data_IF_747571477000
#
_entry.id   IF_747571477000
#
_cell.length_a   1.000
_cell.length_b   1.000
_cell.length_c   1.000
_cell.angle_alpha   90.00
_cell.angle_beta   90.00
_cell.angle_gamma   90.00
#
_symmetry.space_group_name_H-M   'P 1'
#
loop_
_entity.id
_entity.type
_entity.pdbx_description
1 polymer ?
#
# COMPACT_ATOMS: atom_id res chain seq x y z
N UNK A 1 0.22 -1.11 12.12
CA UNK A 1 -0.10 -0.16 10.72
C UNK A 1 0.35 0.96 10.25
N UNK A 2 0.55 1.51 8.85
CA UNK A 2 0.57 2.20 8.35
C UNK A 2 0.16 2.49 7.22
N UNK A 3 -0.72 3.83 6.97
CA UNK A 3 -1.38 4.56 5.68
C UNK A 3 0.19 5.43 4.83
N UNK A 4 0.11 4.76 3.97
CA UNK A 4 1.02 5.10 2.54
C UNK A 4 0.29 5.89 1.71
N UNK A 5 0.34 7.39 0.90
CA UNK A 5 0.07 8.16 0.54
C UNK A 5 1.24 8.28 -0.51
N UNK A 6 0.76 8.05 -1.83
CA UNK A 6 1.61 8.47 -2.80
C UNK A 6 0.98 9.76 -3.77
N UNK A 7 1.88 10.73 -3.36
CA UNK A 7 0.80 12.14 -3.94
C UNK A 7 1.59 12.46 -5.36
N UNK A 8 1.13 12.98 -6.33
CA UNK A 8 1.44 13.76 -7.58
C UNK A 8 2.60 15.02 -7.47
N UNK A 9 3.89 14.74 -7.85
CA UNK A 9 5.14 15.30 -7.57
C UNK A 9 4.70 16.90 -7.69
N UNK A 10 3.48 17.62 -8.35
CA UNK A 10 3.14 18.61 -8.65
C UNK A 10 2.46 19.49 -7.95
N UNK A 11 1.88 18.68 -6.61
CA UNK A 11 1.72 18.94 -5.49
C UNK A 11 2.47 19.71 -4.64
N UNK A 12 1.71 20.55 -3.63
CA UNK A 12 2.64 21.15 -2.50
C UNK A 12 2.25 20.44 -1.14
N UNK A 13 3.38 20.54 -0.28
CA UNK A 13 3.34 19.67 0.89
C UNK A 13 1.53 19.71 1.56
N UNK A 14 1.13 20.96 1.57
CA UNK A 14 -0.17 21.02 2.01
C UNK A 14 -1.66 20.38 1.28
N UNK A 15 -1.07 20.20 -0.07
CA UNK A 15 -2.20 19.89 -1.47
C UNK A 15 -1.85 18.17 -1.30
N UNK A 16 -0.70 17.61 -0.99
CA UNK A 16 -0.26 16.10 -0.27
C UNK A 16 -0.89 15.80 0.25
N UNK A 17 -1.10 16.08 1.50
CA UNK A 17 -1.79 16.37 2.45
C UNK A 17 -3.83 15.92 2.11
N UNK A 18 -4.21 17.30 1.53
CA UNK A 18 -5.64 16.90 1.62
C UNK A 18 -5.78 16.26 0.19
N UNK A 19 -5.06 16.15 -0.51
CA UNK A 19 -5.25 14.85 -1.68
C UNK A 19 -5.23 13.65 -1.11
N UNK A 20 -4.33 13.60 -0.43
CA UNK A 20 -4.20 11.83 0.61
C UNK A 20 -5.08 11.77 1.66
N UNK A 21 -6.03 12.61 2.24
CA UNK A 21 -7.10 12.65 2.91
C UNK A 21 -8.56 12.34 1.95
N UNK A 22 -8.47 12.67 0.53
CA UNK A 22 -9.85 12.52 -0.21
C UNK A 22 -9.20 10.64 -0.76
N UNK A 23 -8.21 10.11 -0.92
CA UNK A 23 -7.73 9.05 -1.12
C UNK A 23 -8.45 8.39 -0.34
N UNK A 24 -7.52 8.54 1.05
CA UNK A 24 -8.37 7.67 2.52
C UNK A 24 -10.30 7.79 2.63
N UNK A 25 -10.49 9.08 2.53
CA UNK A 25 -11.58 9.05 2.42
C UNK A 25 -12.72 8.31 1.09
N UNK A 26 -12.19 8.22 -0.07
CA UNK A 26 -12.51 7.56 -1.05
C UNK A 26 -12.49 5.74 -0.48
N UNK A 27 -11.37 5.60 0.25
CA UNK A 27 -11.29 4.06 0.41
C UNK A 27 -12.24 3.82 0.99
N UNK A 28 -12.58 4.27 2.37
CA UNK A 28 -13.76 4.16 3.50
C UNK A 28 -15.01 3.69 2.05
N UNK A 29 -15.50 4.76 1.69
CA UNK A 29 -16.56 4.58 0.89
C UNK A 29 -16.49 3.00 -0.36
N UNK A 30 -15.23 2.66 -0.88
CA UNK A 30 -14.77 2.00 -1.99
C UNK A 30 -15.21 0.58 -1.02
N UNK A 31 -14.50 0.58 0.03
CA UNK A 31 -14.82 -0.75 0.62
C UNK A 31 -15.92 -1.09 1.99
N UNK A 32 -16.74 -0.03 2.23
CA UNK A 32 -18.22 0.10 2.93
C UNK A 32 -19.15 -1.21 3.19
N UNK A 33 -18.27 -2.46 2.14
CA UNK A 33 -19.79 -3.56 2.45
C UNK A 33 -18.48 -4.88 2.70
N UNK A 34 -17.06 -4.55 2.81
CA UNK A 34 -15.83 -5.57 2.59
C UNK A 34 -15.49 -5.67 3.80
N UNK A 35 -16.12 -6.53 4.47
CA UNK A 35 -15.92 -6.43 6.32
C UNK A 35 -14.15 -6.78 6.48
N UNK A 36 -13.60 -7.42 5.74
CA UNK A 36 -12.13 -7.32 6.09
C UNK A 36 -11.15 -6.67 5.44
N UNK A 37 -11.38 -5.63 4.60
CA UNK A 37 -10.65 -4.43 4.20
C UNK A 37 -11.51 -3.02 5.17
N UNK A 38 -12.40 -3.50 5.35
CA UNK A 38 -13.06 -2.53 6.77
C UNK A 38 -12.52 -2.65 8.22
N UNK A 39 -12.35 -3.96 8.49
CA UNK A 39 -11.48 -4.10 10.13
C UNK A 39 -10.28 -3.99 9.87
N UNK A 40 -9.31 -4.02 8.76
CA UNK A 40 -7.98 -3.47 8.51
C UNK A 40 -8.15 -2.02 8.26
N UNK A 41 -9.00 -1.04 7.68
CA UNK A 41 -9.13 0.01 7.82
C UNK A 41 -9.60 0.90 9.59
N UNK A 42 -10.38 0.07 10.16
CA UNK A 42 -10.90 0.86 11.86
C UNK A 42 -9.78 0.14 12.14
N UNK A 43 -9.31 -0.99 12.56
CA UNK A 43 -8.13 -0.97 13.21
C UNK A 43 -6.75 -0.09 13.05
N UNK A 44 -6.38 0.38 11.95
CA UNK A 44 -5.53 1.33 11.21
C UNK A 44 -6.45 2.69 12.12
N UNK A 45 -7.06 3.05 11.76
CA UNK A 45 -7.81 4.23 12.50
C UNK A 45 -8.15 4.02 14.05
N UNK A 46 -8.23 3.02 14.84
CA UNK A 46 -8.24 3.19 16.27
C UNK A 46 -6.92 3.35 16.96
N UNK A 47 -6.42 1.94 16.13
CA UNK A 47 -4.61 2.13 17.18
C UNK A 47 -3.59 2.38 16.83
N UNK A 48 -3.87 2.96 15.04
CA UNK A 48 -2.06 3.11 14.30
C UNK A 48 -2.22 4.44 14.44
N UNK A 49 -3.10 5.17 12.90
CA UNK A 49 -3.24 6.64 13.17
C UNK A 49 -2.08 6.81 12.32
N UNK A 50 -0.82 6.46 11.43
CA UNK A 50 0.16 6.65 11.97
C UNK A 50 -0.05 6.59 9.62
N UNK A 51 0.45 8.15 9.62
CA UNK A 51 0.34 8.18 7.60
C UNK A 51 1.69 8.69 7.31
N UNK A 52 2.35 8.31 6.32
CA UNK A 52 3.04 8.44 5.98
C UNK A 52 2.63 8.64 4.01
N UNK A 53 3.49 10.53 3.92
CA UNK A 53 3.37 11.33 2.78
C UNK A 53 4.54 10.83 1.82
N UNK A 54 4.47 9.94 0.06
CA UNK A 54 5.73 10.08 -0.51
C UNK A 54 5.38 10.78 -1.95
N UNK A 55 6.46 11.00 -2.41
CA UNK A 55 6.25 11.78 -3.75
C UNK A 55 6.58 10.53 -4.36
N UNK A 56 5.06 10.50 -5.77
CA UNK A 56 4.53 9.26 -6.19
C UNK A 56 4.83 9.61 -7.57
N UNK A 57 5.32 10.95 -7.91
CA UNK A 57 6.30 11.39 -9.19
C UNK A 57 4.89 11.48 -10.38
N UNK A 58 4.78 11.43 -11.54
CA UNK A 58 3.79 11.82 -12.42
C UNK A 58 2.83 11.01 -12.46
N UNK A 59 1.58 11.08 -12.95
CA UNK A 59 0.08 10.10 -13.02
C UNK A 59 0.57 8.64 -13.61
N UNK A 60 1.31 8.39 -14.14
CA UNK A 60 1.72 7.17 -15.25
C UNK A 60 2.20 6.67 -13.96
N UNK A 61 3.04 7.35 -13.15
CA UNK A 61 3.97 6.40 -11.92
C UNK A 61 3.29 6.15 -10.95
N UNK A 62 2.09 6.92 -10.52
CA UNK A 62 0.75 6.83 -9.62
C UNK A 62 0.13 5.63 -10.00
N UNK A 63 -0.28 5.56 -10.94
CA UNK A 63 -1.16 4.35 -12.03
C UNK A 63 -0.44 2.98 -12.00
N UNK A 64 0.67 3.25 -12.16
CA UNK A 64 1.70 1.85 -12.05
C UNK A 64 1.92 1.24 -10.17
N UNK A 65 1.74 2.14 -9.26
CA UNK A 65 2.14 2.04 -7.80
C UNK A 65 0.33 1.21 -7.99
N UNK A 66 -0.55 2.14 -8.15
CA UNK A 66 -1.98 1.48 -7.94
C UNK A 66 -1.88 0.28 -8.24
N UNK A 67 -1.55 -0.05 -9.88
CA UNK A 67 -2.20 -1.42 -10.26
C UNK A 67 -0.64 -3.06 -9.35
N UNK A 68 0.03 -2.40 -8.99
CA UNK A 68 1.33 -3.46 -8.37
C UNK A 68 0.37 -3.16 -7.39
N UNK A 69 -0.08 -2.24 -6.71
CA UNK A 69 -0.80 -2.84 -5.24
C UNK A 69 -2.16 -4.00 -5.38
N UNK A 70 -2.95 -3.07 -6.24
CA UNK A 70 -3.85 -4.16 -6.79
C UNK A 70 -3.19 -5.93 -7.16
N UNK A 71 -2.56 -5.89 -7.06
CA UNK A 71 -2.14 -7.08 -8.03
C UNK A 71 -0.95 -8.04 -7.13
N UNK A 72 -0.63 -6.89 -6.07
CA UNK A 72 -0.05 -7.81 -4.78
C UNK A 72 -1.47 -8.19 -3.43
N UNK A 73 -2.32 -7.25 -3.78
CA UNK A 73 -3.63 -7.65 -3.00
C UNK A 73 -4.17 -8.66 -4.58
N UNK A 74 -5.64 -9.44 -4.47
CA UNK A 74 -5.66 -10.31 -5.45
C UNK A 74 -5.09 -11.49 -5.25
N UNK A 75 -3.29 -11.18 -5.46
CA UNK A 75 -2.65 -12.50 -5.00
C UNK A 75 -2.39 -12.97 -3.74
N UNK A 76 -2.43 -11.96 -2.51
CA UNK A 76 -2.86 -12.22 -1.22
C UNK A 76 -4.12 -13.14 -1.25
N UNK A 77 -4.97 -12.61 -1.11
CA UNK A 77 -6.47 -13.17 -1.78
C UNK A 77 -6.60 -14.37 -2.09
N UNK A 78 -6.14 -14.75 -3.65
CA UNK A 78 -6.29 -15.71 -4.41
C UNK A 78 -5.54 -17.10 -3.11
N UNK A 79 -4.44 -16.60 -2.63
CA UNK A 79 -3.57 -17.78 -2.15
C UNK A 79 -4.07 -18.04 -0.79
N UNK A 80 -4.44 -16.77 0.08
CA UNK A 80 -5.00 -16.85 1.49
C UNK A 80 -6.39 -17.65 1.74
N UNK A 81 -7.17 -17.98 0.13
CA UNK A 81 -8.28 -18.45 0.25
C UNK A 81 -8.43 -20.15 0.02
N UNK A 82 -6.57 -20.19 -0.70
CA UNK A 82 -6.45 -21.68 -1.10
C UNK A 82 -5.69 -22.07 0.32
N UNK A 83 -4.76 -21.76 0.92
CA UNK A 83 -4.20 -21.75 2.05
C UNK A 83 -3.76 -20.82 3.31
N UNK A 84 -4.74 -20.91 4.07
CA UNK A 84 -4.41 -20.37 5.31
C UNK A 84 -3.87 -19.80 5.89
N UNK A 85 -2.83 -20.62 6.10
CA UNK A 85 -1.27 -20.65 6.48
C UNK A 85 -0.40 -20.17 5.42
N UNK A 86 -0.65 -19.20 4.24
CA UNK A 86 -0.07 -18.85 3.22
C UNK A 86 0.75 -17.62 3.91
N UNK A 87 0.51 -17.20 4.71
CA UNK A 87 1.68 -15.77 5.51
C UNK A 87 2.22 -16.72 6.24
N UNK A 88 2.17 -17.76 6.67
CA UNK A 88 3.60 -18.68 7.26
C UNK A 88 4.23 -19.26 6.75
N UNK A 89 3.90 -19.79 5.38
CA UNK A 89 4.67 -20.24 4.59
C UNK A 89 5.43 -19.31 3.49
N UNK A 90 5.62 -17.67 3.58
CA UNK A 90 6.08 -17.07 3.02
C UNK A 90 6.82 -15.90 3.81
N UNK A 91 6.71 -16.70 5.18
CA UNK A 91 7.61 -15.80 6.41
C UNK A 91 7.42 -14.52 7.59
N UNK A 92 5.62 -14.26 6.59
CA UNK A 92 5.11 -13.34 7.29
C UNK A 92 4.55 -13.16 8.47
N UNK A 93 4.57 -14.49 9.48
CA UNK A 93 4.01 -14.75 10.73
C UNK A 93 4.29 -14.93 11.87
N UNK A 94 5.68 -15.27 11.42
CA UNK A 94 6.30 -16.02 13.08
C UNK A 94 6.62 -14.91 14.07
N UNK A 95 7.01 -14.12 13.53
CA UNK A 95 7.56 -12.40 14.55
C UNK A 95 6.48 -11.35 15.01
N UNK A 96 5.35 -11.69 14.51
CA UNK A 96 3.96 -10.49 14.55
C UNK A 96 2.97 -11.44 14.97
N UNK A 97 2.66 -10.81 16.15
CA UNK A 97 1.03 -11.69 16.86
C UNK A 97 0.04 -10.96 15.54
N UNK A 98 -0.24 -11.42 14.85
CA UNK A 98 -0.82 -10.89 13.40
C UNK A 98 -2.09 -11.71 13.81
N UNK A 99 -3.07 -10.95 14.05
CA UNK A 99 -4.81 -11.68 13.62
C UNK A 99 -4.84 -11.79 12.03
N UNK A 100 -4.50 -12.63 11.67
CA UNK A 100 -4.84 -13.61 10.39
C UNK A 100 -5.90 -12.86 9.49
N UNK A 101 -6.82 -12.76 10.33
CA UNK A 101 -8.10 -11.71 9.93
C UNK A 101 -7.76 -10.32 9.40
N UNK A 102 -7.08 -9.61 9.19
CA UNK A 102 -6.59 -8.22 9.12
C UNK A 102 -5.19 -8.43 8.31
N UNK A 103 -5.48 -9.41 7.10
CA UNK A 103 -4.19 -9.28 5.91
C UNK A 103 -4.68 -9.11 4.96
N UNK A 104 -5.89 -7.51 4.54
CA UNK A 104 -6.06 -6.93 3.44
C UNK A 104 -5.45 -5.88 2.93
N UNK A 105 -4.97 -5.69 1.88
CA UNK A 105 -4.56 -4.11 1.63
C UNK A 105 -5.85 -3.21 0.88
N UNK A 106 -6.14 -2.51 2.20
CA UNK A 106 -7.18 -1.53 2.02
C UNK A 106 -6.31 -0.53 1.16
N UNK A 107 -6.87 -0.35 -0.35
CA UNK A 107 -6.38 0.95 -1.19
C UNK A 107 -7.09 1.57 -2.12
N UNK A 108 -6.64 2.91 -2.52
CA UNK A 108 -7.41 3.59 -3.88
C UNK A 108 -7.17 4.31 -4.43
N UNK A 109 -7.81 4.82 -5.11
CA UNK A 109 -6.65 6.33 -6.07
C UNK A 109 -7.91 7.58 -5.79
N UNK A 110 -7.40 8.96 -6.21
CA UNK A 110 -7.98 9.69 -6.27
C UNK A 110 -8.00 10.64 -7.57
N UNK A 111 -8.71 10.74 -8.28
CA UNK A 111 -8.45 12.16 -9.09
C UNK A 111 -9.19 13.21 -8.93
N UNK A 112 -9.03 14.58 -9.17
CA UNK A 112 -9.46 15.52 -8.64
C UNK A 112 -10.54 15.85 -9.63
N UNK A 113 -11.13 16.82 -9.36
CA UNK A 113 -12.51 16.83 -10.23
C UNK A 113 -12.10 17.68 -11.21
N UNK A 114 -12.68 17.52 -12.52
CA UNK A 114 -12.69 17.96 -14.09
C UNK A 114 -12.55 19.71 -13.77
N UNK A 115 -12.91 20.10 -12.54
CA UNK A 115 -13.07 21.87 -12.41
C UNK A 115 -11.75 22.01 -11.94
N UNK A 116 -11.72 21.28 -11.10
CA UNK A 116 -10.45 21.56 -10.00
C UNK A 116 -9.04 21.15 -10.76
N UNK A 117 -8.84 20.61 -11.45
CA UNK A 117 -7.40 19.94 -11.83
C UNK A 117 -8.10 18.96 -12.92
N UNK A 118 -8.66 19.55 -14.12
CA UNK A 118 -8.76 18.51 -15.41
C UNK A 118 -9.13 17.26 -14.91
N UNK A 119 -9.62 16.28 -13.80
CA UNK A 119 -9.68 15.20 -13.88
C UNK A 119 -8.32 14.43 -13.54
N UNK A 120 -7.52 15.25 -12.85
CA UNK A 120 -6.03 14.89 -12.65
C UNK A 120 -5.50 13.50 -11.72
N UNK A 121 -5.10 12.40 -11.89
CA UNK A 121 -4.64 11.65 -10.94
C UNK A 121 -3.91 12.52 -9.76
N UNK A 122 -4.15 12.45 -8.83
CA UNK A 122 -3.04 13.42 -7.43
C UNK A 122 -3.24 12.86 -6.30
N UNK A 123 -3.49 11.18 -5.68
CA UNK A 123 -3.61 10.59 -4.95
C UNK A 123 -3.18 9.10 -4.75
N UNK A 124 -2.61 7.97 -4.62
CA UNK A 124 -2.34 6.73 -4.61
C UNK A 124 -2.57 6.38 -2.49
N UNK A 125 -3.66 6.08 -2.70
CA UNK A 125 -3.47 5.44 -0.79
C UNK A 125 -3.62 4.03 -0.54
N UNK A 126 -2.83 3.39 0.34
CA UNK A 126 -3.00 1.69 0.46
C UNK A 126 -2.95 1.85 2.38
N UNK A 127 -3.66 1.43 3.37
CA UNK A 127 -3.30 0.60 4.79
C UNK A 127 -2.27 -0.81 4.35
N UNK A 128 -1.03 -0.47 5.03
CA UNK A 128 -0.01 -1.19 4.97
C UNK A 128 -0.19 -1.75 6.56
N UNK A 129 -0.15 -3.52 6.88
CA UNK A 129 0.16 -4.46 7.91
C UNK A 129 1.80 -4.00 8.46
N UNK A 130 1.81 -3.93 9.72
CA UNK A 130 3.72 -4.06 9.74
C UNK A 130 4.82 -4.91 8.91
N UNK A 131 4.31 -6.05 8.36
CA UNK A 131 5.36 -7.02 8.45
C UNK A 131 5.36 -7.15 6.90
N UNK A 132 5.11 -5.80 6.08
CA UNK A 132 4.71 -5.52 4.95
C UNK A 132 6.39 -4.22 4.78
N UNK A 133 6.18 -3.68 5.61
CA UNK A 133 7.26 -2.46 5.73
C UNK A 133 8.25 -3.21 6.62
N UNK A 134 8.75 -3.79 7.08
CA UNK A 134 9.66 -3.98 8.17
C UNK A 134 11.22 -4.44 7.18
N UNK A 135 11.52 -3.48 7.32
CA UNK A 135 13.15 -2.90 6.67
C UNK A 135 14.36 -3.47 7.42
N UNK A 136 15.42 -4.14 6.89
CA UNK A 136 16.58 -4.67 7.44
C UNK A 136 17.18 -4.46 6.04
N UNK A 137 18.90 -4.10 6.44
CA UNK A 137 19.57 -4.21 5.18
C UNK A 137 19.68 -5.82 4.22
N UNK A 138 19.45 -6.09 5.59
CA UNK A 138 19.84 -8.01 4.72
C UNK A 138 18.74 -8.42 3.43
N UNK A 139 17.54 -8.19 3.99
CA UNK A 139 16.54 -8.16 3.44
C UNK A 139 16.57 -7.54 2.17
N UNK A 140 16.65 -6.20 1.85
CA UNK A 140 16.90 -5.44 0.18
C UNK A 140 17.88 -6.22 -0.32
N UNK A 141 18.88 -6.66 0.38
CA UNK A 141 20.17 -7.37 -0.51
C UNK A 141 19.72 -8.40 -1.23
N UNK A 142 18.88 -9.52 -0.32
CA UNK A 142 18.53 -10.44 -1.00
C UNK A 142 17.56 -9.93 -1.77
N UNK A 143 16.54 -9.67 -2.12
CA UNK A 143 15.56 -8.62 -3.20
C UNK A 143 16.49 -8.58 -4.32
N UNK A 144 17.04 -7.72 -4.07
CA UNK A 144 18.14 -7.34 -5.24
C UNK A 144 18.65 -8.38 -6.09
N UNK A 145 19.51 -9.45 -4.93
CA UNK A 145 19.85 -10.87 -5.86
C UNK A 145 18.96 -11.60 -6.40
N UNK A 146 17.66 -11.84 -5.75
CA UNK A 146 16.99 -12.98 -6.18
C UNK A 146 16.35 -11.49 -8.00
N UNK A 147 16.23 -10.46 -7.81
CA UNK A 147 15.88 -9.86 -9.34
C UNK A 147 16.89 -9.96 -10.04
N UNK A 148 18.34 -9.83 -9.66
CA UNK A 148 18.91 -10.07 -10.63
C UNK A 148 19.20 -11.41 -11.15
N UNK A 149 19.24 -12.77 -10.15
CA UNK A 149 18.51 -13.65 -10.90
C UNK A 149 17.66 -13.86 -11.80
N UNK A 150 16.49 -13.01 -11.74
CA UNK A 150 15.52 -13.39 -12.65
C UNK A 150 14.25 -14.22 -11.76
N UNK A 151 14.67 -14.08 -10.19
CA UNK A 151 13.38 -14.61 -9.74
C UNK A 151 12.32 -14.10 -9.13
N UNK A 152 11.40 -14.46 -9.20
CA UNK A 152 9.90 -13.74 -8.75
C UNK A 152 9.77 -13.35 -7.07
N UNK A 153 9.54 -12.49 -6.87
CA UNK A 153 9.57 -11.85 -5.76
C UNK A 153 8.18 -12.28 -4.92
N UNK A 154 8.10 -12.87 -3.39
CA UNK A 154 6.96 -12.77 -2.63
C UNK A 154 6.02 -11.40 -2.74
N UNK A 155 4.72 -11.47 -2.23
CA UNK A 155 3.61 -10.01 -2.32
C UNK A 155 4.47 -9.09 -1.39
N UNK A 156 4.85 -9.47 -0.17
CA UNK A 156 5.50 -8.60 0.73
C UNK A 156 7.35 -7.88 0.43
N UNK A 157 8.05 -8.87 -0.54
CA UNK A 157 9.24 -8.51 -0.97
C UNK A 157 8.86 -7.28 -2.88
N UNK A 158 7.74 -7.50 -3.39
CA UNK A 158 7.23 -6.46 -4.45
C UNK A 158 6.69 -4.88 -3.62
N UNK A 159 6.31 -5.28 -2.38
CA UNK A 159 5.60 -3.94 -1.76
C UNK A 159 6.98 -3.35 -0.84
N UNK A 160 7.85 -3.97 -0.18
CA UNK A 160 9.21 -3.45 -0.07
C UNK A 160 10.10 -2.97 -1.07
N UNK A 161 10.06 -3.26 -2.18
CA UNK A 161 10.85 -2.59 -3.31
C UNK A 161 10.17 -1.82 -3.66
N UNK A 162 8.38 -2.14 -4.00
CA UNK A 162 7.91 -0.51 -4.10
C UNK A 162 8.05 0.24 -3.33
N UNK A 163 7.93 0.53 -2.34
CA UNK A 163 8.37 1.47 -1.17
C UNK A 163 9.66 1.99 -1.25
N UNK A 164 11.08 1.38 -1.04
CA UNK A 164 12.14 1.93 -1.22
C UNK A 164 12.25 2.78 -2.65
N UNK A 165 11.83 2.98 -3.82
CA UNK A 165 11.75 3.56 -4.59
C UNK A 165 11.39 4.95 -4.29
N UNK A 166 10.57 5.45 -3.80
CA UNK A 166 9.84 6.63 -3.43
C UNK A 166 10.30 7.21 -2.14
N UNK A 167 10.48 8.95 -2.28
CA UNK A 167 11.08 9.06 -0.81
C UNK A 167 9.45 10.16 -0.38
N UNK A 168 10.21 10.86 0.66
CA UNK A 168 9.06 12.15 1.71
C UNK A 168 8.86 12.88 0.55
N UNK A 169 7.23 13.00 0.81
CA UNK A 169 6.88 14.09 0.34
C UNK A 169 7.42 15.49 0.83
N UNK A 170 8.27 16.69 0.02
CA UNK A 170 8.77 18.11 0.30
C UNK A 170 8.19 19.18 -0.01
#
# INVERSE_FOLDING_TARGET
MRAYFFGNMYLSSIQQGIQGEHAMTAMFVKYRHQKDHLDTLYEWAENHKTSIYLNGGYADNLLRVHNEIDDIERHLAEHLVADPDYLKSIGLSSDFSLDESIFRLSHSLFHEEQASLNGALTSVAVILPECFYFRNEATMKDIDSKLAEGCSLFPHERMLKLLSEFRLAS
#
